data_IF_447574883204
#
_entry.id   IF_447574883204
#
_cell.length_a   1.000
_cell.length_b   1.000
_cell.length_c   1.000
_cell.angle_alpha   90.00
_cell.angle_beta   90.00
_cell.angle_gamma   90.00
#
_symmetry.space_group_name_H-M   'P 1'
#
loop_
_entity.id
_entity.type
_entity.pdbx_description
1 polymer ?
#
# COMPACT_ATOMS: atom_id res chain seq x y z
N UNK A 1 -11.50 12.63 6.43
CA UNK A 1 -9.64 12.26 5.62
C UNK A 1 -9.76 11.94 4.07
N UNK A 2 -8.85 12.63 3.45
CA UNK A 2 -8.60 13.23 2.56
C UNK A 2 -8.93 12.22 1.05
N UNK A 3 -9.32 11.03 1.35
CA UNK A 3 -9.42 9.73 0.30
C UNK A 3 -10.57 9.46 0.41
N UNK A 4 -11.93 10.01 1.73
CA UNK A 4 -13.32 9.89 1.27
C UNK A 4 -14.11 11.20 1.32
N UNK A 5 -13.29 11.89 1.28
CA UNK A 5 -14.48 13.17 0.92
C UNK A 5 -14.48 13.29 -0.78
N UNK A 6 -15.85 13.20 -0.76
CA UNK A 6 -16.28 12.92 -2.37
C UNK A 6 -16.79 14.59 -2.66
N UNK A 7 -16.98 15.30 -2.43
CA UNK A 7 -17.24 17.10 -2.19
C UNK A 7 -16.17 17.99 -2.48
N UNK A 8 -14.75 17.20 -2.07
CA UNK A 8 -13.13 18.19 -2.71
C UNK A 8 -12.30 17.17 -2.84
N UNK A 9 -11.63 17.86 -3.94
CA UNK A 9 -12.00 19.76 -3.89
C UNK A 9 -12.94 20.15 -5.09
N UNK A 10 -13.25 21.25 -4.77
CA UNK A 10 -14.54 21.89 -5.66
C UNK A 10 -14.29 22.47 -7.30
N UNK A 11 -12.79 22.76 -6.97
CA UNK A 11 -12.25 23.44 -8.16
C UNK A 11 -11.31 22.13 -8.95
N UNK A 12 -11.44 22.61 -10.41
CA UNK A 12 -10.58 21.76 -11.17
C UNK A 12 -8.84 21.21 -10.75
N UNK A 13 -8.27 22.40 -10.94
CA UNK A 13 -6.62 22.42 -10.68
C UNK A 13 -6.18 22.41 -9.15
N UNK A 14 -6.99 21.90 -8.11
CA UNK A 14 -7.17 21.31 -6.94
C UNK A 14 -7.19 20.11 -7.15
N UNK A 15 -8.33 19.70 -7.64
CA UNK A 15 -8.53 17.99 -8.33
C UNK A 15 -7.36 18.23 -8.95
N UNK A 16 -7.14 17.99 -9.79
CA UNK A 16 -5.71 18.06 -10.25
C UNK A 16 -4.43 17.30 -9.37
N UNK A 17 -4.24 18.50 -8.94
CA UNK A 17 -3.30 18.40 -7.97
C UNK A 17 -2.96 17.20 -6.89
N UNK A 18 -3.95 17.07 -5.84
CA UNK A 18 -4.96 16.32 -4.65
C UNK A 18 -4.65 15.21 -5.50
N UNK A 19 -5.18 14.68 -6.51
CA UNK A 19 -5.38 13.54 -7.30
C UNK A 19 -4.03 12.70 -7.47
N UNK A 20 -3.18 13.55 -8.10
CA UNK A 20 -1.67 13.87 -8.60
C UNK A 20 -0.76 13.32 -7.40
N UNK A 21 -0.65 14.31 -6.53
CA UNK A 21 -0.16 13.90 -4.99
C UNK A 21 -0.51 12.41 -4.08
N UNK A 22 -1.76 12.12 -4.13
CA UNK A 22 -2.04 11.11 -3.47
C UNK A 22 -1.47 9.82 -4.49
N UNK A 23 -1.68 10.11 -6.13
CA UNK A 23 -1.22 8.88 -6.62
C UNK A 23 0.17 8.60 -6.68
N UNK A 24 0.87 9.99 -6.78
CA UNK A 24 2.55 9.98 -6.41
C UNK A 24 2.73 9.24 -5.10
N UNK A 25 2.18 9.50 -4.09
CA UNK A 25 2.62 8.76 -2.39
C UNK A 25 2.15 7.73 -2.60
N UNK A 26 1.10 7.02 -3.45
CA UNK A 26 0.50 5.60 -3.32
C UNK A 26 1.58 4.99 -4.01
N UNK A 27 2.52 5.28 -5.26
CA UNK A 27 3.16 4.76 -5.73
C UNK A 27 4.56 4.57 -5.25
N UNK A 28 5.24 5.86 -4.10
CA UNK A 28 6.30 5.50 -3.88
C UNK A 28 6.09 4.86 -2.66
N UNK A 29 4.63 4.37 -1.78
CA UNK A 29 4.80 3.81 -0.76
C UNK A 29 4.53 2.06 -1.41
N UNK A 30 4.04 1.91 -2.81
CA UNK A 30 4.36 0.87 -3.24
C UNK A 30 6.00 0.46 -4.17
N UNK A 31 6.56 1.57 -4.31
CA UNK A 31 8.27 1.21 -4.13
C UNK A 31 9.17 0.96 -2.93
N UNK A 32 8.01 1.55 -1.97
CA UNK A 32 8.73 1.75 -0.64
C UNK A 32 8.98 0.08 -0.29
N UNK A 33 7.47 -0.90 -0.28
CA UNK A 33 7.88 -2.44 0.28
C UNK A 33 8.21 -2.76 -0.79
N UNK A 34 8.89 -2.27 -2.27
CA UNK A 34 9.48 -3.41 -2.78
C UNK A 34 10.88 -3.41 -2.36
N UNK A 35 11.02 -2.08 -1.69
CA UNK A 35 12.72 -1.59 -1.42
C UNK A 35 12.82 -2.47 0.11
N UNK A 36 11.69 -2.38 0.59
CA UNK A 36 11.56 -2.92 1.93
C UNK A 36 11.37 -4.97 2.06
N UNK A 37 10.99 -5.33 1.06
CA UNK A 37 11.25 -6.75 1.02
C UNK A 37 12.81 -6.89 0.23
N UNK A 38 13.32 -6.40 -0.37
CA UNK A 38 14.86 -6.44 -0.93
C UNK A 38 15.82 -6.54 -0.45
N UNK A 39 15.17 -5.71 0.48
CA UNK A 39 16.06 -5.03 2.40
C UNK A 39 16.29 -6.39 3.51
N UNK A 40 14.93 -6.99 3.20
CA UNK A 40 14.84 -7.97 4.28
C UNK A 40 15.77 -9.59 3.88
N UNK A 41 15.79 -9.43 2.37
CA UNK A 41 16.73 -10.55 1.47
C UNK A 41 17.56 -10.07 1.87
N UNK A 42 18.41 -9.33 1.08
CA UNK A 42 19.78 -8.85 1.75
C UNK A 42 20.26 -9.28 3.25
N UNK A 43 19.42 -8.74 4.20
CA UNK A 43 19.74 -8.73 5.79
C UNK A 43 19.76 -10.36 6.18
N UNK A 44 19.29 -11.37 5.23
CA UNK A 44 18.43 -12.85 5.84
C UNK A 44 20.17 -13.18 5.17
N UNK A 45 20.45 -12.97 3.67
CA UNK A 45 21.91 -13.25 3.58
C UNK A 45 23.38 -12.50 4.21
N UNK A 46 23.45 -12.08 4.70
CA UNK A 46 24.09 -11.59 5.38
C UNK A 46 24.20 -12.01 6.92
N UNK A 47 23.24 -12.09 7.41
CA UNK A 47 22.97 -13.19 8.67
C UNK A 47 23.45 -14.04 8.55
N UNK A 48 22.95 -14.76 7.76
CA UNK A 48 23.73 -16.43 7.38
C UNK A 48 25.04 -16.16 7.31
N UNK A 49 25.53 -15.51 6.76
CA UNK A 49 27.15 -15.79 6.34
C UNK A 49 27.68 -15.23 7.56
N UNK A 50 27.16 -14.91 8.79
CA UNK A 50 27.61 -14.35 9.87
C UNK A 50 27.53 -15.10 10.86
N UNK A 51 26.54 -16.11 10.56
CA UNK A 51 26.04 -17.11 11.42
C UNK A 51 25.12 -16.62 12.77
N UNK A 52 24.72 -15.22 12.25
CA UNK A 52 23.90 -14.49 13.45
C UNK A 52 22.49 -14.81 13.45
N UNK A 53 22.53 -15.07 14.89
CA UNK A 53 20.68 -15.07 15.04
C UNK A 53 19.84 -13.84 15.06
N UNK A 54 18.58 -13.68 14.87
CA UNK A 54 18.11 -12.85 14.87
C UNK A 54 16.84 -12.51 16.16
N UNK A 55 16.52 -11.14 16.40
CA UNK A 55 15.74 -11.21 17.49
C UNK A 55 14.49 -10.34 17.62
N UNK A 56 13.31 -11.17 17.44
CA UNK A 56 11.82 -10.45 17.13
C UNK A 56 11.14 -9.56 18.08
N UNK A 57 10.90 -8.82 18.56
CA UNK A 57 10.10 -8.20 19.42
C UNK A 57 9.04 -8.53 18.80
N UNK A 58 7.65 -9.07 20.05
CA UNK A 58 6.12 -9.34 19.94
C UNK A 58 5.48 -8.56 20.27
N UNK A 59 5.27 -7.23 20.11
CA UNK A 59 4.38 -6.05 20.74
C UNK A 59 3.42 -5.12 19.98
N UNK A 60 2.41 -4.53 21.29
CA UNK A 60 1.13 -3.92 20.36
C UNK A 60 1.49 -2.49 20.24
N UNK A 61 1.94 -2.03 19.01
CA UNK A 61 2.43 -1.00 18.78
C UNK A 61 1.41 -0.06 18.69
N UNK A 62 0.15 -0.37 18.94
CA UNK A 62 -1.33 0.48 18.58
C UNK A 62 -1.65 1.37 19.71
N UNK A 63 -0.87 1.21 20.91
CA UNK A 63 -0.75 2.71 22.25
C UNK A 63 0.22 2.77 22.94
N UNK A 64 -0.12 3.95 23.83
CA UNK A 64 1.18 4.67 24.62
C UNK A 64 1.77 3.22 25.18
N UNK A 65 3.52 3.98 25.41
CA UNK A 65 3.50 2.29 26.13
C UNK A 65 2.86 2.09 27.67
N UNK A 66 2.19 1.07 27.92
CA UNK A 66 1.17 0.28 28.73
C UNK A 66 2.72 -0.01 29.68
N UNK A 67 2.30 0.33 30.59
CA UNK A 67 3.45 0.62 31.62
C UNK A 67 4.12 -0.91 32.45
N UNK A 68 4.24 -1.81 31.96
CA UNK A 68 3.83 -3.23 31.89
C UNK A 68 4.10 -4.09 30.80
N UNK A 69 3.97 -3.60 29.36
CA UNK A 69 3.75 -4.42 28.46
C UNK A 69 5.80 -4.89 28.02
N UNK A 70 5.97 -6.17 28.65
CA UNK A 70 7.03 -6.41 28.51
C UNK A 70 6.89 -7.51 26.88
N UNK A 71 7.67 -6.41 26.05
CA UNK A 71 7.59 -7.65 24.25
C UNK A 71 7.91 -8.63 24.81
N UNK A 72 7.37 -9.51 24.20
CA UNK A 72 7.82 -10.94 24.12
C UNK A 72 9.07 -11.20 22.84
N UNK A 73 9.81 -11.41 23.16
CA UNK A 73 11.61 -11.20 22.60
C UNK A 73 11.49 -12.59 22.21
N UNK A 74 11.37 -12.85 20.55
CA UNK A 74 11.73 -14.42 20.23
C UNK A 74 13.10 -14.09 19.39
N UNK A 75 13.92 -15.31 19.90
CA UNK A 75 15.31 -15.39 19.00
C UNK A 75 14.57 -16.62 17.61
N UNK A 76 15.27 -15.79 16.71
CA UNK A 76 15.37 -16.80 15.32
C UNK A 76 16.70 -16.74 14.51
N UNK A 77 16.50 -17.90 14.05
CA UNK A 77 17.82 -18.39 13.18
C UNK A 77 17.17 -16.61 11.45
N UNK A 78 18.21 -16.75 10.69
CA UNK A 78 17.92 -15.74 9.60
C UNK A 78 16.10 -16.02 8.76
N UNK A 79 16.56 -17.27 8.46
CA UNK A 79 15.75 -17.53 7.45
C UNK A 79 14.00 -17.63 8.01
N UNK A 80 14.13 -17.79 8.92
CA UNK A 80 12.64 -17.73 10.67
C UNK A 80 12.37 -16.04 10.22
N UNK A 81 13.22 -15.22 10.63
CA UNK A 81 13.01 -14.49 10.74
C UNK A 81 13.01 -13.35 9.37
N UNK A 82 13.40 -13.93 8.01
CA UNK A 82 12.69 -13.56 6.99
C UNK A 82 11.61 -14.00 6.84
N UNK A 83 11.40 -15.12 6.92
CA UNK A 83 9.83 -15.57 6.74
C UNK A 83 8.59 -14.53 7.63
N UNK A 84 8.98 -14.43 9.36
CA UNK A 84 8.34 -13.56 9.70
C UNK A 84 7.75 -12.50 9.52
N UNK A 85 8.75 -11.67 8.85
CA UNK A 85 9.31 -10.23 8.47
C UNK A 85 8.75 -10.58 7.15
N UNK A 86 8.41 -10.71 5.76
CA UNK A 86 8.00 -10.93 4.88
C UNK A 86 6.58 -10.94 4.83
N UNK A 87 5.99 -12.03 5.89
CA UNK A 87 4.81 -12.27 6.26
C UNK A 87 3.90 -10.71 6.56
N UNK A 88 4.52 -9.94 7.73
CA UNK A 88 4.64 -8.92 8.20
C UNK A 88 4.22 -8.15 7.19
N UNK A 89 5.30 -7.55 6.12
CA UNK A 89 4.91 -6.52 5.40
C UNK A 89 4.09 -7.02 4.29
N UNK A 90 3.63 -8.25 3.79
CA UNK A 90 2.30 -8.83 2.95
C UNK A 90 1.05 -8.61 3.85
N UNK A 91 0.88 -8.53 4.85
CA UNK A 91 -0.16 -8.02 6.24
C UNK A 91 -0.71 -6.65 6.17
N UNK A 92 0.83 -5.65 5.99
CA UNK A 92 0.29 -4.36 5.75
C UNK A 92 -0.08 -4.10 4.29
N UNK A 93 0.28 -4.80 3.33
CA UNK A 93 0.15 -4.34 2.42
C UNK A 93 -1.42 -5.05 1.86
N UNK A 94 -2.05 -6.83 1.82
CA UNK A 94 -2.90 -6.87 1.43
C UNK A 94 -3.81 -7.30 2.51
N UNK A 95 -3.70 -6.68 4.27
CA UNK A 95 -4.29 -6.99 4.95
C UNK A 95 -4.66 -8.54 5.95
N UNK A 96 -5.09 -8.81 6.60
CA UNK A 96 -5.19 -10.00 7.39
C UNK A 96 -6.96 -10.36 7.45
N UNK A 97 -7.23 -11.48 6.97
CA UNK A 97 -8.01 -12.47 7.15
C UNK A 97 -9.33 -11.83 8.35
N UNK A 98 -8.96 -11.44 9.31
CA UNK A 98 -9.87 -11.26 10.44
C UNK A 98 -9.91 -9.69 11.13
N UNK A 99 -9.20 -8.73 10.44
CA UNK A 99 -8.66 -7.53 10.83
C UNK A 99 -9.01 -6.77 9.92
N UNK A 100 -10.08 -5.51 10.85
CA UNK A 100 -10.78 -4.41 10.12
C UNK A 100 -9.61 -3.53 9.91
N UNK A 101 -8.28 -3.69 10.33
CA UNK A 101 -7.16 -2.43 9.92
C UNK A 101 -6.92 -2.44 8.32
N UNK A 102 -6.67 -1.17 8.15
CA UNK A 102 -6.97 -0.73 6.57
C UNK A 102 -5.33 -1.23 6.11
N UNK A 103 -5.36 -1.93 5.26
CA UNK A 103 -4.13 -2.29 4.28
C UNK A 103 -4.02 -1.02 3.20
N UNK A 104 -2.53 -1.36 2.78
CA UNK A 104 -2.51 -0.33 1.51
C UNK A 104 -3.20 -0.61 -0.03
N UNK A 105 -4.02 -1.91 0.00
CA UNK A 105 -4.38 -2.21 -1.00
C UNK A 105 -5.77 -1.77 -0.99
N UNK A 106 -6.85 -1.95 0.13
CA UNK A 106 -7.84 -1.20 0.59
C UNK A 106 -7.53 0.60 0.54
N UNK A 107 -6.71 0.88 0.99
CA UNK A 107 -6.37 2.72 0.53
C UNK A 107 -6.26 3.01 -0.79
N UNK A 108 -5.68 1.70 -1.63
CA UNK A 108 -5.80 2.04 -2.54
C UNK A 108 -6.87 2.22 -3.99
N UNK A 109 -7.67 0.74 -3.34
CA UNK A 109 -8.85 0.47 -4.01
C UNK A 109 -10.16 1.84 -3.70
N UNK A 110 -9.79 2.35 -2.54
CA UNK A 110 -10.77 3.99 -1.90
C UNK A 110 -10.41 4.75 -2.95
N UNK A 111 -9.00 5.01 -3.19
CA UNK A 111 -8.71 6.30 -3.80
C UNK A 111 -9.06 5.88 -5.30
N UNK A 112 -8.90 4.70 -5.88
CA UNK A 112 -9.39 4.56 -7.10
C UNK A 112 -10.67 4.74 -7.81
N UNK A 113 -11.74 4.00 -6.59
CA UNK A 113 -13.19 4.25 -6.53
C UNK A 113 -13.70 5.75 -6.46
N UNK A 114 -12.91 6.80 -5.85
CA UNK A 114 -13.15 7.72 -5.82
C UNK A 114 -12.58 8.79 -6.92
N UNK A 115 -11.45 8.33 -7.82
CA UNK A 115 -11.22 8.67 -8.47
C UNK A 115 -11.95 8.70 -10.12
N UNK A 116 -12.30 6.97 -10.02
CA UNK A 116 -13.57 6.86 -10.75
C UNK A 116 -14.74 7.53 -10.56
N UNK A 117 -15.32 7.90 -9.83
CA UNK A 117 -16.76 8.22 -9.02
C UNK A 117 -16.00 10.43 -9.77
N UNK A 118 -15.17 10.62 -9.44
CA UNK A 118 -14.93 12.30 -9.95
C UNK A 118 -14.57 12.03 -11.50
N UNK A 119 -14.18 11.31 -12.51
CA UNK A 119 -14.01 11.15 -13.87
C UNK A 119 -15.70 10.91 -14.24
N UNK A 120 -16.56 10.48 -13.82
CA UNK A 120 -17.90 9.96 -14.22
C UNK A 120 -18.93 11.43 -13.93
N UNK A 121 -18.92 11.70 -12.53
CA UNK A 121 -18.96 12.75 -12.16
C UNK A 121 -18.51 13.68 -11.32
N UNK A 122 -17.66 15.09 -11.89
CA UNK A 122 -17.01 15.67 -11.56
C UNK A 122 -17.78 16.74 -9.97
N UNK A 123 -16.47 16.97 -9.00
CA UNK A 123 -17.58 17.36 -7.78
C UNK A 123 -18.28 19.10 -8.43
N UNK A 124 -17.72 19.75 -9.08
CA UNK A 124 -17.51 20.93 -9.70
C UNK A 124 -18.38 21.55 -10.80
N UNK A 125 -19.17 22.58 -10.89
CA UNK A 125 -19.35 22.96 -12.53
C UNK A 125 -18.30 23.28 -12.94
N UNK A 126 -17.15 23.91 -12.29
CA UNK A 126 -15.44 24.21 -13.40
C UNK A 126 -14.68 23.28 -13.66
N UNK A 127 -15.34 22.08 -14.19
CA UNK A 127 -14.49 20.93 -14.73
C UNK A 127 -14.79 20.73 -15.82
N UNK A 128 -13.67 20.94 -17.07
CA UNK A 128 -13.66 20.84 -18.31
C UNK A 128 -14.05 19.36 -18.66
N UNK A 129 -14.73 18.79 -19.76
CA UNK A 129 -15.77 17.91 -20.41
C UNK A 129 -14.22 17.15 -20.81
N UNK A 130 -13.14 17.27 -20.86
CA UNK A 130 -11.91 16.41 -21.35
C UNK A 130 -11.80 15.47 -20.15
N UNK A 131 -12.19 16.18 -18.60
CA UNK A 131 -11.83 15.72 -18.04
C UNK A 131 -12.55 14.42 -17.15
N UNK A 132 -13.70 14.20 -18.04
CA UNK A 132 -14.61 13.19 -18.04
C UNK A 132 -14.23 11.55 -18.70
N UNK A 133 -14.70 10.48 -18.49
CA UNK A 133 -14.43 9.55 -19.08
C UNK A 133 -15.72 9.36 -19.73
N UNK A 134 -15.16 9.23 -21.13
CA UNK A 134 -16.01 8.54 -22.14
C UNK A 134 -15.40 7.57 -22.79
N UNK A 135 -16.16 6.49 -23.16
CA UNK A 135 -16.06 5.53 -23.84
C UNK A 135 -14.99 5.40 -25.79
N UNK A 136 -13.95 4.89 -25.55
CA UNK A 136 -13.11 5.47 -26.61
C UNK A 136 -11.93 6.04 -26.37
N UNK A 137 -11.85 6.91 -25.38
CA UNK A 137 -10.79 7.54 -24.66
C UNK A 137 -9.99 7.38 -23.52
N UNK A 138 -8.65 7.25 -23.58
CA UNK A 138 -7.67 6.55 -23.01
C UNK A 138 -7.77 6.82 -21.27
N UNK A 139 -7.71 5.84 -20.28
CA UNK A 139 -7.87 6.14 -19.20
C UNK A 139 -6.84 6.91 -18.42
N UNK A 140 -7.67 8.19 -17.79
CA UNK A 140 -6.78 8.53 -16.91
C UNK A 140 -5.66 8.50 -16.05
N UNK A 141 -4.40 9.53 -16.02
CA UNK A 141 -3.36 9.02 -15.82
C UNK A 141 -3.20 8.69 -14.44
N UNK A 142 -4.29 9.66 -13.29
CA UNK A 142 -4.66 8.76 -12.09
C UNK A 142 -4.81 7.58 -11.80
N UNK A 143 -5.62 7.33 -12.77
CA UNK A 143 -6.33 5.76 -12.81
C UNK A 143 -4.93 4.80 -13.12
N UNK A 144 -4.11 5.28 -14.21
CA UNK A 144 -3.13 4.38 -14.61
C UNK A 144 -2.07 4.00 -13.31
N UNK A 145 -1.98 5.21 -12.38
CA UNK A 145 -0.59 5.01 -11.42
C UNK A 145 -1.29 4.29 -10.24
N UNK A 146 -2.79 4.40 -9.95
CA UNK A 146 -3.31 3.43 -9.15
C UNK A 146 -3.16 1.90 -9.57
N UNK A 147 -3.28 1.65 -10.95
CA UNK A 147 -3.19 0.04 -11.05
C UNK A 147 -1.36 -0.06 -11.34
N UNK A 148 -0.65 0.19 -11.46
CA UNK A 148 0.35 0.14 -11.86
C UNK A 148 0.67 0.39 -10.12
N UNK A 149 0.58 1.23 -9.22
CA UNK A 149 0.71 0.96 -7.83
C UNK A 149 0.41 -0.39 -7.29
N UNK A 150 -0.56 -1.32 -7.92
CA UNK A 150 -1.20 -2.36 -7.43
C UNK A 150 -0.27 -3.50 -7.68
N UNK A 151 -0.29 -3.38 -9.19
CA UNK A 151 0.65 -4.47 -9.92
C UNK A 151 2.43 -4.68 -9.30
N UNK A 152 2.91 -3.22 -8.58
CA UNK A 152 4.03 -3.21 -8.30
C UNK A 152 3.84 -3.97 -7.19
N UNK A 153 2.90 -4.10 -5.94
CA UNK A 153 2.95 -4.41 -4.81
C UNK A 153 2.19 -6.23 -5.23
N UNK A 154 1.76 -6.46 -5.96
CA UNK A 154 1.39 -8.08 -6.38
C UNK A 154 2.47 -8.67 -7.05
N UNK A 155 3.84 -8.02 -7.50
CA UNK A 155 4.72 -8.50 -7.80
C UNK A 155 5.62 -9.01 -6.57
N UNK A 156 5.49 -8.63 -5.27
CA UNK A 156 6.05 -9.02 -4.40
C UNK A 156 5.55 -10.25 -3.77
N UNK A 157 4.20 -10.78 -4.25
CA UNK A 157 3.58 -11.89 -3.26
C UNK A 157 3.44 -13.01 -5.25
N UNK A 158 4.61 -13.78 -5.38
CA UNK A 158 4.34 -14.91 -6.05
C UNK A 158 3.44 -15.88 -5.78
N UNK A 159 2.77 -16.24 -5.01
CA UNK A 159 2.03 -16.94 -4.31
C UNK A 159 0.37 -16.65 -4.81
N UNK A 160 0.30 -15.71 -5.49
CA UNK A 160 -0.85 -15.22 -5.67
C UNK A 160 -0.73 -15.11 -7.55
N UNK A 161 0.09 -15.47 -7.76
CA UNK A 161 -0.20 -15.99 -9.36
C UNK A 161 -0.46 -17.37 -9.65
N UNK A 162 -0.20 -18.39 -8.74
CA UNK A 162 -0.93 -19.83 -8.45
C UNK A 162 -2.31 -20.08 -8.24
N UNK A 163 -3.02 -18.88 -7.83
CA UNK A 163 -4.17 -18.75 -7.58
C UNK A 163 -5.44 -18.97 -9.03
N UNK A 164 -4.50 -18.13 -10.51
CA UNK A 164 -5.27 -17.72 -11.37
C UNK A 164 -4.61 -18.94 -12.42
N UNK A 165 -4.19 -19.98 -12.24
CA UNK A 165 -4.51 -21.44 -13.55
C UNK A 165 -5.19 -22.53 -12.98
#
# INVERSE_FOLDING_TARGET
MAIDCLICPRQYLSAMQNGLLLCTLVMSMAHGYVKVAKNIEAEEKRATQANEKKTLGIGDSSGPPSWGSCPFVLETNATEWKTIALRMVRAEMHGVSDSSRPCFTAMVDRLERRQREWHTNPPGAGFPDSYRITDGQPKPPCLCLLEDAKKTVVSLDPTLLDIAS
#
